data_IF_576088196233
#
_entry.id   IF_576088196233
#
_cell.length_a   1.000
_cell.length_b   1.000
_cell.length_c   1.000
_cell.angle_alpha   90.00
_cell.angle_beta   90.00
_cell.angle_gamma   90.00
#
_symmetry.space_group_name_H-M   'P 1'
#
loop_
_entity.id
_entity.type
_entity.pdbx_description
1 polymer ?
#
# COMPACT_ATOMS: atom_id res chain seq x y z
N UNK A 1 12.71 -5.96 7.30
CA UNK A 1 11.89 -5.95 5.31
C UNK A 1 12.30 -4.68 4.62
N UNK A 2 12.10 -4.68 3.29
CA UNK A 2 12.60 -3.34 2.61
C UNK A 2 11.43 -2.61 2.81
N UNK A 3 11.32 -1.33 2.89
CA UNK A 3 10.38 -0.47 2.21
C UNK A 3 8.98 -0.48 1.59
N UNK A 4 9.46 -1.53 0.38
CA UNK A 4 8.46 -1.71 -0.72
C UNK A 4 7.45 -2.74 0.02
N UNK A 5 8.20 -3.63 0.53
CA UNK A 5 7.26 -4.85 1.45
C UNK A 5 6.27 -4.40 2.63
N UNK A 6 6.99 -3.24 3.24
CA UNK A 6 5.74 -2.72 4.29
C UNK A 6 4.93 -2.00 3.74
N UNK A 7 4.91 -1.49 2.84
CA UNK A 7 3.76 -0.51 2.31
C UNK A 7 2.52 -2.04 1.49
N UNK A 8 3.48 -3.12 1.01
CA UNK A 8 3.07 -4.12 0.43
C UNK A 8 1.88 -5.10 1.06
N UNK A 9 2.57 -5.51 2.64
CA UNK A 9 1.60 -5.72 3.68
C UNK A 9 0.76 -4.71 4.47
N UNK A 10 1.25 -2.94 3.82
CA UNK A 10 0.21 -2.21 5.11
C UNK A 10 -1.21 -2.63 4.36
N UNK A 11 -0.83 -2.41 2.66
CA UNK A 11 -2.34 -2.50 1.93
C UNK A 11 -3.04 -3.46 2.07
N UNK A 12 -2.46 -5.04 2.29
CA UNK A 12 -3.47 -5.95 2.62
C UNK A 12 -4.13 -5.66 4.20
N UNK A 13 -3.07 -5.24 5.07
CA UNK A 13 -3.72 -4.91 6.34
C UNK A 13 -4.94 -3.97 6.02
N UNK A 14 -4.91 -2.98 5.57
CA UNK A 14 -6.10 -2.19 5.49
C UNK A 14 -7.10 -2.65 4.68
N UNK A 15 -7.00 -3.45 3.90
CA UNK A 15 -8.13 -4.44 2.90
C UNK A 15 -8.83 -5.14 3.82
N UNK A 16 -7.60 -6.18 4.78
CA UNK A 16 -8.25 -6.64 6.36
C UNK A 16 -9.12 -6.15 6.81
N UNK A 17 -8.71 -4.83 7.06
CA UNK A 17 -9.35 -3.99 8.00
C UNK A 17 -10.51 -3.63 7.84
N UNK A 18 -10.88 -3.32 6.64
CA UNK A 18 -11.96 -2.46 5.54
C UNK A 18 -12.88 -4.15 5.56
N UNK A 19 -12.16 -4.85 5.35
CA UNK A 19 -13.38 -6.25 4.46
C UNK A 19 -13.53 -5.74 3.15
N UNK A 20 -12.78 -5.38 2.95
CA UNK A 20 -12.60 -5.04 1.06
C UNK A 20 -11.49 -6.41 0.38
N UNK A 21 -11.80 -6.55 -0.70
CA UNK A 21 -10.68 -7.24 -1.57
C UNK A 21 -9.84 -6.37 -2.36
N UNK A 22 -8.95 -6.54 -2.62
CA UNK A 22 -7.92 -5.63 -3.76
C UNK A 22 -8.44 -5.38 -4.88
N UNK A 23 -9.31 -6.36 -5.84
CA UNK A 23 -9.92 -5.56 -6.79
C UNK A 23 -10.90 -4.54 -6.09
N UNK A 24 -11.54 -4.39 -5.36
CA UNK A 24 -12.64 -3.78 -4.69
C UNK A 24 -11.78 -2.06 -4.13
N UNK A 25 -10.45 -2.27 -3.55
CA UNK A 25 -9.83 -1.23 -3.59
C UNK A 25 -9.55 -0.47 -4.96
N UNK A 26 -9.16 -1.01 -5.99
CA UNK A 26 -8.75 -0.79 -7.10
C UNK A 26 -9.90 0.20 -7.41
N UNK A 27 -10.88 -0.32 -7.10
CA UNK A 27 -12.14 0.65 -8.08
C UNK A 27 -11.96 2.08 -6.87
N UNK A 28 -11.88 1.91 -5.69
CA UNK A 28 -12.64 2.67 -4.58
C UNK A 28 -11.33 3.80 -4.67
N UNK A 29 -10.04 3.07 -5.21
CA UNK A 29 -8.81 4.38 -5.49
C UNK A 29 -8.60 4.88 -6.49
N UNK A 30 -9.46 4.05 -7.68
CA UNK A 30 -9.02 4.74 -9.43
C UNK A 30 -7.68 4.28 -9.91
N UNK A 31 -7.14 3.04 -9.44
CA UNK A 31 -6.32 2.31 -9.68
C UNK A 31 -6.64 0.93 -10.42
N UNK A 32 -5.87 0.76 -11.61
CA UNK A 32 -5.77 -0.34 -12.26
C UNK A 32 -5.38 -1.33 -11.46
N UNK A 33 -6.59 -2.61 -11.73
CA UNK A 33 -6.39 -4.21 -11.14
C UNK A 33 -4.96 -4.34 -11.64
N UNK A 34 -4.53 -4.35 -12.38
CA UNK A 34 -2.87 -4.83 -13.19
C UNK A 34 -1.85 -3.67 -11.87
N UNK A 35 -1.90 -2.60 -12.27
CA UNK A 35 -1.12 -2.12 -11.10
C UNK A 35 -1.09 -2.50 -9.44
N UNK A 36 -2.51 -1.99 -8.87
CA UNK A 36 -2.60 -2.69 -7.77
C UNK A 36 -1.63 -4.48 -7.38
N UNK A 37 -2.41 -4.90 -8.20
CA UNK A 37 -2.06 -6.64 -8.53
C UNK A 37 -0.20 -6.83 -8.43
N UNK A 38 0.11 -6.10 -8.92
CA UNK A 38 1.71 -6.05 -8.95
C UNK A 38 2.55 -5.55 -8.18
N UNK A 39 1.63 -4.41 -7.52
CA UNK A 39 1.82 -3.90 -5.61
C UNK A 39 1.92 -5.09 -4.48
N UNK A 40 0.93 -5.73 -4.74
CA UNK A 40 0.26 -6.90 -3.90
C UNK A 40 1.26 -8.23 -3.73
N UNK A 41 1.40 -8.50 -5.13
CA UNK A 41 1.59 -10.11 -5.75
C UNK A 41 3.53 -9.20 -5.38
N UNK A 42 4.13 -7.88 -5.19
CA UNK A 42 5.99 -8.28 -4.79
C UNK A 42 6.27 -8.08 -6.17
N UNK A 43 5.87 -7.81 -6.93
CA UNK A 43 6.40 -8.16 -8.54
C UNK A 43 6.69 -5.84 -8.78
N UNK A 44 6.14 -5.41 -8.39
CA UNK A 44 6.43 -4.02 -8.13
C UNK A 44 6.81 -3.64 -6.66
N UNK A 45 8.32 -3.68 -6.52
CA UNK A 45 8.89 -3.07 -5.19
C UNK A 45 8.96 -1.91 -4.96
N UNK A 46 8.72 -0.91 -6.22
CA UNK A 46 8.48 0.52 -5.36
C UNK A 46 7.57 1.35 -6.38
N UNK A 47 6.43 1.05 -5.47
CA UNK A 47 5.36 1.95 -5.86
C UNK A 47 5.33 3.59 -5.77
N UNK A 48 4.93 3.98 -6.97
CA UNK A 48 5.19 5.71 -6.61
C UNK A 48 4.35 6.48 -5.43
N UNK A 49 4.68 7.19 -5.21
CA UNK A 49 3.94 8.10 -4.18
C UNK A 49 2.51 8.57 -4.61
N UNK A 50 2.35 8.86 -5.52
CA UNK A 50 1.07 9.30 -5.83
C UNK A 50 -0.03 8.14 -5.89
N UNK A 51 0.46 7.08 -6.15
CA UNK A 51 -0.14 5.46 -5.97
C UNK A 51 -0.79 5.33 -4.42
N UNK A 52 0.35 5.55 -3.56
CA UNK A 52 0.01 5.50 -2.20
C UNK A 52 -0.91 6.85 -1.77
N UNK A 53 -0.88 8.05 -2.18
CA UNK A 53 -1.74 8.74 -2.09
C UNK A 53 -3.21 8.73 -2.34
N UNK A 54 -3.24 8.11 -3.71
CA UNK A 54 -4.68 7.64 -4.23
C UNK A 54 -5.75 6.51 -3.53
N UNK A 55 -4.48 5.19 -3.05
CA UNK A 55 -5.10 4.72 -1.82
C UNK A 55 -5.45 5.48 -0.59
N UNK A 56 -4.90 6.48 -0.06
CA UNK A 56 -5.43 6.94 1.10
C UNK A 56 -6.39 7.92 0.96
N UNK A 57 -6.64 8.44 -0.43
CA UNK A 57 -7.50 9.13 -0.31
C UNK A 57 -8.95 8.07 -0.75
N UNK A 58 -9.17 7.02 -1.30
CA UNK A 58 -9.75 6.37 -1.62
C UNK A 58 -10.31 5.30 -0.43
N UNK A 59 -9.88 5.54 0.65
CA UNK A 59 -9.86 5.04 1.97
C UNK A 59 -10.15 6.33 3.06
N UNK A 60 -9.96 7.40 3.04
CA UNK A 60 -10.20 8.35 3.33
C UNK A 60 -9.42 8.12 4.90
N UNK A 61 -8.27 8.11 3.88
CA UNK A 61 -7.09 8.04 5.58
C UNK A 61 -6.24 9.05 5.06
N UNK A 62 -5.76 9.28 6.30
CA UNK A 62 -4.34 10.18 5.98
C UNK A 62 -3.19 9.46 5.71
N UNK A 63 -1.44 10.35 4.54
CA UNK A 63 -0.81 9.53 4.69
C UNK A 63 0.14 9.25 5.98
N UNK A 64 -0.24 10.10 6.90
CA UNK A 64 0.37 9.50 8.26
C UNK A 64 -0.66 8.49 8.71
N UNK A 65 -1.79 8.32 8.30
CA UNK A 65 -2.37 7.20 8.97
C UNK A 65 -1.98 5.81 7.99
N UNK A 66 -1.47 6.07 6.82
CA UNK A 66 -1.19 5.21 5.90
C UNK A 66 -0.01 4.58 6.67
N UNK A 67 0.99 5.29 6.97
CA UNK A 67 2.78 5.02 7.16
C UNK A 67 2.22 4.64 9.07
N UNK A 68 1.37 4.33 9.58
CA UNK A 68 1.23 4.48 11.83
C UNK A 68 0.74 2.86 11.65
N UNK A 69 2.14 2.32 11.40
CA UNK A 69 1.64 0.92 11.27
C UNK A 69 2.94 0.60 12.01
N UNK A 70 3.21 -0.61 12.84
CA UNK A 70 4.58 -1.26 13.19
C UNK A 70 5.48 -2.05 12.32
N UNK A 71 4.67 -1.94 10.94
CA UNK A 71 5.51 -2.37 9.76
C UNK A 71 6.44 -1.53 9.41
N UNK A 72 6.31 -0.49 9.65
CA UNK A 72 7.72 0.55 9.22
C UNK A 72 8.44 1.05 10.11
N UNK A 73 8.46 0.16 11.28
CA UNK A 73 8.88 0.68 12.24
C UNK A 73 10.73 0.25 12.16
N UNK A 74 10.60 -0.98 11.21
CA UNK A 74 11.97 -1.64 11.15
C UNK A 74 12.59 -1.85 9.81
N UNK A 75 12.57 -1.16 9.06
CA UNK A 75 12.40 -1.05 7.83
C UNK A 75 14.00 -1.00 7.17
N UNK A 76 14.66 -1.40 6.31
CA UNK A 76 15.66 -1.62 6.07
C UNK A 76 16.38 -0.06 5.71
N UNK A 77 17.43 0.39 5.74
CA UNK A 77 17.96 1.68 4.98
C UNK A 77 18.05 1.10 3.28
N UNK A 78 17.85 2.00 2.59
CA UNK A 78 18.28 2.54 1.54
C UNK A 78 19.43 2.68 0.71
N UNK A 79 20.04 3.71 1.77
CA UNK A 79 21.41 3.89 1.52
C UNK A 79 22.42 3.30 2.09
N UNK A 80 22.96 3.04 1.15
CA UNK A 80 24.58 1.71 1.65
C UNK A 80 25.77 2.24 1.76
#
# INVERSE_FOLDING_TARGET
MTIGEAVRLRILELCRERLITVNGLSYICGITQSTLSNIVRGNNKNPQINTIKKICDGLEITIQDFFNSPLFENVEQEIQ
#
